data_IF_640720416932
#
_entry.id   IF_640720416932
#
_cell.length_a   1.000
_cell.length_b   1.000
_cell.length_c   1.000
_cell.angle_alpha   90.00
_cell.angle_beta   90.00
_cell.angle_gamma   90.00
#
_symmetry.space_group_name_H-M   'P 1'
#
loop_
_entity.id
_entity.type
_entity.pdbx_description
1 polymer ?
#
# COMPACT_ATOMS: atom_id res chain seq x y z
N UNK A 1 -4.86 -9.92 -28.48
CA UNK A 1 -5.43 -10.41 -26.95
C UNK A 1 -4.39 -10.13 -26.13
N UNK A 2 -4.78 -8.77 -25.09
CA UNK A 2 -3.89 -8.61 -23.48
C UNK A 2 -4.55 -9.51 -22.57
N UNK A 3 -4.29 -10.47 -22.09
CA UNK A 3 -4.96 -11.37 -21.20
C UNK A 3 -4.63 -9.99 -19.83
N UNK A 4 -5.33 -9.51 -19.19
CA UNK A 4 -5.11 -9.21 -17.80
C UNK A 4 -5.07 -9.95 -17.16
N UNK A 5 -4.12 -10.19 -16.82
CA UNK A 5 -3.75 -11.30 -15.37
C UNK A 5 -4.22 -10.59 -14.25
N UNK A 6 -6.18 -10.99 -14.03
CA UNK A 6 -6.96 -10.47 -12.52
C UNK A 6 -6.13 -11.56 -11.52
N UNK A 7 -5.40 -11.17 -10.72
CA UNK A 7 -4.82 -12.29 -9.54
C UNK A 7 -5.68 -11.19 -8.24
N UNK A 8 -6.34 -12.61 -7.55
CA UNK A 8 -7.27 -11.59 -6.09
C UNK A 8 -6.09 -12.14 -4.94
N UNK A 9 -5.79 -10.64 -4.51
CA UNK A 9 -5.28 -10.89 -2.96
C UNK A 9 -6.07 -10.61 -1.81
N UNK A 10 -5.56 -10.93 -0.64
CA UNK A 10 -6.03 -10.36 0.45
C UNK A 10 -5.10 -10.23 1.25
N UNK A 11 -4.52 -8.96 2.16
CA UNK A 11 -4.28 -8.40 2.92
C UNK A 11 -4.47 -8.45 4.31
N UNK A 12 -3.41 -8.86 5.42
CA UNK A 12 -3.72 -8.92 6.78
C UNK A 12 -3.12 -7.85 7.51
N UNK A 13 -3.99 -6.91 7.63
CA UNK A 13 -3.25 -5.85 8.94
C UNK A 13 -2.64 -6.09 10.45
N UNK A 14 -1.52 -6.36 10.77
CA UNK A 14 -1.31 -6.61 12.32
C UNK A 14 -1.36 -5.49 12.29
N UNK A 15 -2.09 -4.96 13.40
CA UNK A 15 -1.69 -3.77 14.85
C UNK A 15 -0.77 -4.51 15.87
N UNK A 16 0.91 -4.30 15.48
CA UNK A 16 1.72 -4.38 16.32
C UNK A 16 1.87 -3.30 17.33
N UNK A 17 1.77 -3.60 18.40
CA UNK A 17 1.41 -1.83 19.10
C UNK A 17 0.92 -0.58 18.86
N UNK A 18 1.41 0.37 20.01
CA UNK A 18 0.61 1.53 19.19
C UNK A 18 1.52 2.06 18.06
N UNK A 19 2.41 1.74 17.31
CA UNK A 19 3.06 2.31 16.15
C UNK A 19 2.45 1.80 14.67
N UNK A 20 1.68 2.65 14.36
CA UNK A 20 1.11 2.27 12.99
C UNK A 20 2.13 2.45 12.05
N UNK A 21 3.72 3.09 12.37
CA UNK A 21 4.65 3.63 12.00
C UNK A 21 4.60 5.08 12.15
N UNK A 22 5.81 5.96 12.16
CA UNK A 22 5.73 7.30 12.78
C UNK A 22 4.73 8.12 11.91
N UNK A 23 4.62 7.79 10.99
CA UNK A 23 3.83 8.74 10.10
C UNK A 23 1.83 8.67 10.30
N UNK A 24 1.41 7.11 10.93
CA UNK A 24 0.12 6.64 10.82
C UNK A 24 -0.34 7.46 12.63
N UNK A 25 -1.34 8.49 12.59
CA UNK A 25 -1.56 8.76 13.73
C UNK A 25 -2.48 7.09 14.51
N UNK A 26 -2.15 7.39 15.60
CA UNK A 26 -2.26 5.77 16.46
C UNK A 26 -3.70 5.67 16.78
N UNK A 27 -4.22 6.86 17.38
CA UNK A 27 -5.69 6.74 17.55
C UNK A 27 -6.69 6.45 16.13
N UNK A 28 -6.52 7.25 15.00
CA UNK A 28 -6.92 6.79 13.81
C UNK A 28 -6.90 5.57 13.21
N UNK A 29 -5.38 5.28 13.27
CA UNK A 29 -4.58 3.57 12.90
C UNK A 29 -5.68 2.41 13.77
N UNK A 30 -6.04 2.39 15.17
CA UNK A 30 -6.79 1.53 15.82
C UNK A 30 -8.26 1.72 15.62
N UNK A 31 -9.13 3.16 15.30
CA UNK A 31 -10.14 3.23 15.07
C UNK A 31 -10.63 2.88 13.56
N UNK A 32 -10.12 3.03 12.84
CA UNK A 32 -10.15 3.47 11.67
C UNK A 32 -9.33 2.52 10.08
N UNK A 33 -8.68 2.17 10.38
CA UNK A 33 -7.75 1.25 9.63
C UNK A 33 -7.90 -0.49 9.61
N UNK A 34 -8.57 -0.87 8.17
CA UNK A 34 -9.24 -2.13 8.30
C UNK A 34 -8.10 -3.05 8.77
N UNK A 35 -8.41 -4.15 9.16
CA UNK A 35 -7.66 -5.21 9.32
C UNK A 35 -7.52 -6.15 8.52
N UNK A 36 -8.37 -6.42 7.32
CA UNK A 36 -8.22 -7.20 6.00
C UNK A 36 -8.59 -6.03 5.22
N UNK A 37 -7.78 -6.25 4.07
CA UNK A 37 -7.34 -5.84 2.75
C UNK A 37 -8.29 -6.58 1.77
N UNK A 38 -9.12 -7.29 0.97
CA UNK A 38 -9.47 -8.35 -0.13
C UNK A 38 -10.56 -9.07 0.63
N UNK A 39 -10.40 -9.73 -0.13
CA UNK A 39 -10.34 -10.65 -1.83
C UNK A 39 -10.49 -9.33 -2.47
N UNK A 40 -9.56 -9.31 -3.10
CA UNK A 40 -9.98 -8.37 -4.28
C UNK A 40 -8.81 -8.15 -5.56
N UNK A 41 -8.93 -7.52 -6.48
CA UNK A 41 -8.01 -7.35 -7.81
C UNK A 41 -6.63 -6.27 -6.82
N UNK A 42 -5.69 -6.54 -7.50
CA UNK A 42 -4.01 -6.33 -6.64
C UNK A 42 -3.79 -4.70 -6.59
N UNK A 43 -4.34 -3.95 -7.90
CA UNK A 43 -4.69 -2.89 -7.47
C UNK A 43 -5.58 -1.85 -6.84
N UNK A 44 -6.42 -2.44 -6.66
CA UNK A 44 -7.87 -2.13 -6.06
C UNK A 44 -7.45 -2.49 -4.41
N UNK A 45 -6.91 -3.29 -4.16
CA UNK A 45 -6.27 -3.70 -2.75
C UNK A 45 -5.09 -2.78 -2.25
N UNK A 46 -4.53 -2.32 -3.70
CA UNK A 46 -3.30 -1.48 -3.09
C UNK A 46 -3.53 -0.25 -2.73
N UNK A 47 -4.42 0.42 -4.15
CA UNK A 47 -5.46 1.64 -3.67
C UNK A 47 -6.18 1.41 -2.25
N UNK A 48 -6.99 0.45 -1.89
CA UNK A 48 -7.54 0.51 -0.39
C UNK A 48 -6.84 0.90 0.65
N UNK A 49 -5.61 0.21 0.33
CA UNK A 49 -4.38 -0.06 1.64
C UNK A 49 -3.79 1.99 1.93
N UNK A 50 -3.40 2.47 0.23
CA UNK A 50 -3.16 3.94 0.53
C UNK A 50 -3.92 4.41 1.22
N UNK A 51 -5.42 5.02 0.69
CA UNK A 51 -6.35 5.53 0.94
C UNK A 51 -6.45 5.36 2.60
N UNK A 52 -6.60 4.39 3.12
CA UNK A 52 -6.77 4.18 4.31
C UNK A 52 -5.91 4.99 5.07
N UNK A 53 -4.05 4.41 4.95
CA UNK A 53 -3.29 4.93 5.36
C UNK A 53 -2.91 6.00 5.47
N UNK A 54 -3.53 7.07 3.91
CA UNK A 54 -3.57 8.43 4.11
C UNK A 54 -4.93 9.20 5.36
N UNK A 55 -5.81 8.41 5.04
CA UNK A 55 -6.60 8.56 6.66
C UNK A 55 -6.50 8.59 7.60
N UNK A 56 -5.52 7.81 8.22
CA UNK A 56 -5.01 7.42 9.06
C UNK A 56 -4.07 8.32 9.44
N UNK A 57 -3.09 8.84 8.49
CA UNK A 57 -1.82 9.63 8.60
C UNK A 57 -2.28 10.65 9.57
N UNK A 58 -1.13 11.30 10.04
CA UNK A 58 -0.97 12.72 11.30
C UNK A 58 -1.21 13.92 9.76
N UNK A 59 -0.73 13.74 8.80
CA UNK A 59 -0.29 14.54 7.90
C UNK A 59 -0.41 13.74 6.05
N UNK A 60 -1.99 14.06 5.63
CA UNK A 60 -2.19 13.30 4.59
C UNK A 60 -1.53 13.51 3.27
N UNK A 61 -1.23 14.67 3.18
CA UNK A 61 -0.22 16.05 2.14
C UNK A 61 1.31 15.02 2.33
N UNK A 62 1.83 15.24 3.18
CA UNK A 62 3.07 14.28 3.32
C UNK A 62 3.21 12.96 3.16
N UNK A 63 2.31 12.21 3.78
CA UNK A 63 2.32 10.89 2.98
C UNK A 63 2.06 10.66 1.75
N UNK A 64 0.83 11.05 1.19
CA UNK A 64 0.61 11.00 -0.23
C UNK A 64 2.50 11.54 -1.18
N UNK A 65 3.05 12.47 -0.99
CA UNK A 65 4.20 12.68 -1.22
C UNK A 65 5.09 11.65 -0.95
N UNK A 66 5.18 10.76 0.16
CA UNK A 66 5.68 10.01 0.45
C UNK A 66 5.87 8.41 -0.66
N UNK A 67 4.64 8.35 -0.65
CA UNK A 67 3.86 7.53 -1.56
C UNK A 67 4.45 7.46 -2.98
N UNK A 68 4.30 8.95 -3.17
CA UNK A 68 4.72 9.57 -4.77
C UNK A 68 6.61 9.13 -5.05
N UNK A 69 7.33 9.23 -3.64
CA UNK A 69 8.63 9.59 -3.87
C UNK A 69 9.37 7.35 -3.18
N UNK A 70 8.08 6.78 -3.07
CA UNK A 70 8.58 5.66 -3.56
C UNK A 70 8.66 4.68 -4.11
N UNK A 71 8.38 5.67 -5.70
CA UNK A 71 8.33 5.16 -7.12
C UNK A 71 8.80 5.92 -7.96
N UNK A 72 10.02 6.43 -7.86
CA UNK A 72 10.26 7.38 -8.53
C UNK A 72 10.97 6.57 -9.65
N UNK A 73 11.43 5.54 -9.82
CA UNK A 73 12.48 5.46 -11.13
C UNK A 73 11.54 4.80 -12.19
N UNK A 74 9.83 5.55 -12.00
CA UNK A 74 8.71 5.16 -13.06
C UNK A 74 9.01 6.59 -13.24
N UNK A 75 8.45 7.97 -13.00
CA UNK A 75 8.32 8.87 -12.90
C UNK A 75 9.55 9.52 -13.83
N UNK A 76 10.39 8.84 -13.15
CA UNK A 76 12.33 9.68 -14.17
C UNK A 76 12.54 9.02 -15.52
N UNK A 77 11.70 8.63 -16.30
CA UNK A 77 11.82 8.62 -18.11
C UNK A 77 12.71 7.38 -17.97
N UNK A 78 12.68 5.93 -17.10
CA UNK A 78 13.01 4.58 -17.62
C UNK A 78 11.39 4.00 -17.88
N UNK A 79 12.00 2.90 -19.12
CA UNK A 79 10.81 2.26 -19.69
C UNK A 79 10.91 1.03 -18.11
N UNK A 80 10.03 1.36 -17.16
CA UNK A 80 8.99 0.58 -16.65
C UNK A 80 8.45 0.50 -17.11
N UNK A 81 7.40 -0.56 -17.31
CA UNK A 81 6.05 -0.77 -17.59
C UNK A 81 5.41 -0.45 -16.10
N UNK A 82 4.23 0.86 -16.61
CA UNK A 82 4.03 0.81 -15.15
C UNK A 82 1.84 1.33 -14.95
N UNK A 83 1.69 1.12 -14.38
CA UNK A 83 0.42 0.97 -14.53
C UNK A 83 -0.32 2.34 -13.18
N UNK A 84 -1.58 3.05 -13.63
CA UNK A 84 -1.77 4.37 -12.65
C UNK A 84 -3.06 3.94 -11.86
N UNK A 85 -2.71 4.02 -9.99
CA UNK A 85 -4.12 3.82 -8.87
C UNK A 85 -4.49 5.59 -9.30
N UNK A 86 -5.24 5.65 -9.09
CA UNK A 86 -6.29 7.05 -8.96
C UNK A 86 -6.78 6.95 -7.79
N UNK A 87 -5.84 7.68 -6.52
CA UNK A 87 -6.67 7.61 -5.50
C UNK A 87 -8.13 8.40 -4.89
N UNK A 88 -8.61 8.48 -3.50
CA UNK A 88 -9.96 8.71 -3.65
C UNK A 88 -9.86 10.49 -3.11
N UNK A 89 -8.50 10.76 -2.83
CA UNK A 89 -8.37 12.48 -3.40
C UNK A 89 -7.69 13.25 -4.58
N UNK A 90 -7.90 12.25 -5.26
CA UNK A 90 -7.80 12.43 -7.25
C UNK A 90 -5.99 12.61 -7.34
N UNK A 91 -5.29 12.37 -6.27
CA UNK A 91 -4.02 12.16 -6.56
C UNK A 91 -3.38 10.67 -7.82
N UNK A 92 -2.99 10.70 -8.38
CA UNK A 92 -2.28 9.70 -9.24
C UNK A 92 -1.11 8.65 -9.17
N UNK A 93 -1.40 7.97 -8.44
CA UNK A 93 0.16 7.44 -8.24
C UNK A 93 0.19 6.28 -9.37
N UNK A 94 1.86 6.57 -10.03
CA UNK A 94 2.16 5.60 -11.32
C UNK A 94 2.99 4.17 -10.00
N UNK A 95 2.47 3.18 -10.58
CA UNK A 95 3.15 1.69 -9.55
C UNK A 95 3.83 1.30 -10.99
N UNK A 96 4.87 0.09 -10.56
CA UNK A 96 5.13 -0.79 -11.28
C UNK A 96 3.56 -1.78 -11.54
N UNK A 97 3.86 -2.03 -13.06
CA UNK A 97 3.33 -3.31 -13.60
C UNK A 97 3.28 -4.62 -12.57
N UNK A 98 2.16 -5.55 -12.28
CA UNK A 98 2.13 -6.41 -11.03
C UNK A 98 1.82 -7.55 -12.33
N UNK A 99 2.57 -8.30 -12.67
CA UNK A 99 2.21 -9.55 -13.30
C UNK A 99 2.11 -10.69 -12.59
N UNK A 100 2.91 -10.51 -11.23
CA UNK A 100 2.33 -11.94 -10.30
C UNK A 100 1.94 -11.88 -8.79
N UNK A 101 2.34 -12.02 -8.09
CA UNK A 101 1.93 -12.41 -6.66
C UNK A 101 3.37 -11.94 -6.18
N UNK A 102 4.59 -12.47 -6.62
CA UNK A 102 5.34 -11.38 -5.90
C UNK A 102 6.09 -9.79 -6.20
N UNK A 103 5.37 -9.57 -7.82
CA UNK A 103 5.37 -8.19 -7.45
C UNK A 103 4.56 -7.44 -6.90
N UNK A 104 3.53 -7.98 -6.62
CA UNK A 104 2.52 -7.05 -5.50
C UNK A 104 3.04 -7.32 -4.14
N UNK A 105 4.04 -8.61 -3.33
CA UNK A 105 4.49 -8.61 -2.09
C UNK A 105 5.25 -7.43 -2.27
N UNK A 106 6.27 -7.47 -3.64
CA UNK A 106 7.45 -6.12 -3.34
C UNK A 106 6.77 -5.04 -3.32
N UNK A 107 5.95 -4.82 -4.32
CA UNK A 107 5.49 -3.36 -3.63
C UNK A 107 4.80 -2.95 -2.44
N UNK A 108 3.96 -3.82 -1.79
CA UNK A 108 4.12 -3.87 0.00
C UNK A 108 5.18 -3.93 0.44
N UNK A 109 6.01 -4.63 0.25
CA UNK A 109 7.32 -4.37 1.21
C UNK A 109 8.24 -3.72 1.02
N UNK A 110 8.26 -2.55 -0.11
CA UNK A 110 8.23 -1.35 -0.32
C UNK A 110 7.58 -0.12 0.19
N UNK A 111 6.22 -0.39 0.42
CA UNK A 111 5.56 1.02 0.94
C UNK A 111 5.75 0.51 2.59
N UNK A 112 6.16 -0.88 3.25
CA UNK A 112 6.32 -0.50 4.22
C UNK A 112 7.13 -0.03 5.14
N UNK A 113 8.34 -0.66 4.02
CA UNK A 113 10.10 -0.22 4.54
C UNK A 113 10.65 1.45 4.18
N UNK A 114 9.59 1.65 3.24
CA UNK A 114 9.55 3.61 2.82
C UNK A 114 9.02 4.35 3.54
N UNK A 115 7.50 4.01 4.46
CA UNK A 115 6.69 4.81 4.54
C UNK A 115 6.26 4.02 6.24
N UNK A 116 5.79 3.14 6.40
CA UNK A 116 5.80 2.86 7.96
C UNK A 116 6.99 2.54 8.78
N UNK A 117 8.28 2.68 8.07
CA UNK A 117 9.47 2.62 8.75
C UNK A 117 9.35 1.89 9.59
N UNK A 118 8.94 0.45 9.94
CA UNK A 118 9.35 -0.53 11.05
C UNK A 118 9.66 -1.68 10.62
N UNK A 119 10.21 -2.33 11.10
CA UNK A 119 11.02 -3.62 10.75
C UNK A 119 9.92 -5.07 11.76
N UNK A 120 8.77 -4.79 12.03
CA UNK A 120 7.59 -4.98 11.98
C UNK A 120 6.78 -5.35 11.32
N UNK A 121 6.11 -6.39 10.64
CA UNK A 121 5.17 -6.93 9.91
C UNK A 121 3.84 -6.61 9.80
N UNK A 122 4.22 -5.23 9.86
CA UNK A 122 2.47 -4.85 9.67
C UNK A 122 1.53 -5.45 8.74
N UNK A 123 1.84 -6.18 7.71
CA UNK A 123 1.13 -6.92 6.59
C UNK A 123 1.47 -8.36 6.20
N UNK A 124 0.93 -8.99 6.36
CA UNK A 124 1.33 -10.41 6.11
C UNK A 124 -0.08 -11.18 5.03
N UNK A 125 0.54 -12.32 4.48
CA UNK A 125 -0.48 -13.27 3.68
C UNK A 125 -1.79 -14.17 4.76
N UNK A 126 -1.20 -14.37 5.59
CA UNK A 126 -2.02 -15.28 6.88
C UNK A 126 -2.79 -13.59 7.61
N UNK A 127 -3.88 -14.28 8.51
CA UNK A 127 -4.26 -13.56 10.04
C UNK A 127 -3.16 -13.65 10.95
N UNK A 128 -2.73 -12.74 11.82
CA UNK A 128 -2.02 -13.31 13.00
C UNK A 128 -2.87 -13.75 13.81
N UNK A 129 -2.20 -15.20 14.18
CA UNK A 129 -2.87 -15.87 15.38
C UNK A 129 -2.65 -15.15 16.84
N UNK A 130 -3.33 -14.96 17.38
CA UNK A 130 -3.80 -14.23 18.64
C UNK A 130 -3.11 -15.05 19.48
#
# INVERSE_FOLDING_TARGET
DNILFVFLVTVYWNYIGDNGGMLLNPQRFHSSMPSIFGPGECYTVLKTIFDSCIKCSFQPTSFINRILDLFPSINDNKKISSTQIKLENGTIVNIPNIENEDDFWEIIRMFQNGILAGNDLFISTLPHST
#
